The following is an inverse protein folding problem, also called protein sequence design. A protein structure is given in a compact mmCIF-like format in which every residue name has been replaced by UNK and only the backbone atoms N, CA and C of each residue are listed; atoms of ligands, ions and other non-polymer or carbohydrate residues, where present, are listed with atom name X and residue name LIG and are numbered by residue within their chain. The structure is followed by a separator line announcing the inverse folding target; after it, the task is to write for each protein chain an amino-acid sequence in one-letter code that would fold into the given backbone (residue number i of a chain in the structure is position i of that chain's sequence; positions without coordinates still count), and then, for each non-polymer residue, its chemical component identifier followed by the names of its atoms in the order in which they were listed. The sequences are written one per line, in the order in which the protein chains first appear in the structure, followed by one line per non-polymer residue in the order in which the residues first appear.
data_IF_822307825171
#
_entry.id   IF_822307825171
#
_cell.length_a   1.000
_cell.length_b   1.000
_cell.length_c   1.000
_cell.angle_alpha   90.00
_cell.angle_beta   90.00
_cell.angle_gamma   90.00
#
_symmetry.space_group_name_H-M   'P 1'
#
loop_
_entity.id
_entity.type
_entity.pdbx_description
1 polymer ?
#
# COMPACT_ATOMS: atom_id res chain seq x y z
N UNK A 1 87.36 -9.44 35.70
CA UNK A 1 86.23 -8.77 36.85
C UNK A 1 84.99 -9.13 35.88
N UNK A 2 83.97 -9.86 36.54
CA UNK A 2 83.05 -10.29 35.93
C UNK A 2 82.03 -9.47 36.30
N UNK A 3 81.46 -8.02 35.76
CA UNK A 3 79.70 -7.51 36.20
C UNK A 3 78.81 -8.34 35.77
N UNK A 4 78.56 -8.79 36.60
CA UNK A 4 76.80 -9.41 36.18
C UNK A 4 75.60 -8.44 36.33
N UNK A 5 75.32 -8.25 35.24
CA UNK A 5 74.30 -6.84 35.71
C UNK A 5 72.84 -8.24 35.76
N UNK A 6 72.45 -8.18 36.98
CA UNK A 6 71.25 -9.18 36.93
C UNK A 6 69.91 -7.86 36.53
N UNK A 7 69.13 -7.59 35.64
CA UNK A 7 68.29 -6.95 35.11
C UNK A 7 67.23 -7.43 35.22
N UNK A 8 66.12 -7.19 36.46
CA UNK A 8 65.04 -7.51 37.76
C UNK A 8 64.29 -6.61 36.43
N UNK A 9 63.23 -7.72 36.00
CA UNK A 9 62.43 -7.37 35.15
C UNK A 9 61.30 -7.22 36.26
N UNK A 10 59.98 -6.33 36.99
CA UNK A 10 59.11 -6.51 37.37
C UNK A 10 58.26 -7.22 37.31
N UNK A 11 57.33 -8.14 37.75
CA UNK A 11 56.05 -8.38 37.41
C UNK A 11 55.22 -7.89 36.49
N UNK A 12 54.63 -8.28 35.35
CA UNK A 12 53.44 -7.78 34.86
C UNK A 12 52.75 -8.90 34.99
N UNK A 13 51.99 -9.09 35.95
CA UNK A 13 50.32 -9.96 36.04
C UNK A 13 49.73 -8.96 34.95
N UNK A 14 49.24 -10.48 33.97
CA UNK A 14 48.52 -10.18 32.97
C UNK A 14 46.98 -9.86 33.34
N UNK A 15 46.44 -8.16 33.14
CA UNK A 15 45.56 -8.00 33.71
C UNK A 15 44.69 -8.24 32.58
N UNK A 16 43.78 -8.97 32.52
CA UNK A 16 42.46 -9.72 31.49
C UNK A 16 41.87 -8.22 31.64
N UNK A 17 41.74 -7.75 30.48
CA UNK A 17 40.56 -6.66 30.42
C UNK A 17 39.65 -6.86 30.70
N UNK A 18 38.41 -5.98 31.65
CA UNK A 18 37.24 -6.68 31.96
C UNK A 18 35.92 -6.38 30.61
N UNK A 19 35.04 -7.26 30.36
CA UNK A 19 34.45 -7.16 29.32
C UNK A 19 33.37 -5.53 29.77
N UNK A 20 33.61 -4.81 28.48
CA UNK A 20 33.18 -3.16 28.28
C UNK A 20 31.30 -3.47 28.48
N UNK A 21 30.97 -2.66 29.56
CA UNK A 21 29.21 -2.63 29.92
C UNK A 21 28.72 -2.82 28.27
N UNK A 22 27.08 -3.41 28.25
CA UNK A 22 26.65 -3.47 26.82
C UNK A 22 26.00 -2.13 26.69
N UNK A 23 25.71 -1.78 25.30
CA UNK A 23 25.43 -0.49 25.57
C UNK A 23 23.76 -0.60 25.76
N UNK A 24 23.22 0.65 26.29
CA UNK A 24 22.02 0.79 26.88
C UNK A 24 21.16 0.86 25.84
N UNK A 25 20.19 0.23 25.92
CA UNK A 25 18.64 0.20 24.67
C UNK A 25 18.91 1.51 24.28
N UNK A 26 18.88 2.23 22.63
CA UNK A 26 18.24 2.82 21.95
C UNK A 26 17.48 3.76 22.59
N UNK A 27 17.05 4.91 22.55
CA UNK A 27 15.26 5.48 22.85
C UNK A 27 14.48 4.56 21.50
N UNK A 28 13.33 4.32 21.68
CA UNK A 28 12.86 4.06 20.94
C UNK A 28 12.39 5.46 20.18
N UNK A 29 12.37 5.37 18.21
CA UNK A 29 11.95 6.53 17.80
C UNK A 29 10.16 7.18 18.13
N UNK A 30 10.11 8.28 18.70
CA UNK A 30 9.53 9.14 18.75
C UNK A 30 7.99 8.99 17.62
N UNK A 31 7.05 9.00 18.23
CA UNK A 31 5.72 8.76 17.05
C UNK A 31 5.93 10.04 15.95
N UNK A 32 6.67 10.24 14.93
CA UNK A 32 6.67 11.18 13.71
C UNK A 32 5.05 11.76 13.85
N UNK A 33 4.50 12.34 14.26
CA UNK A 33 3.05 13.34 13.55
C UNK A 33 2.90 12.73 12.39
N UNK A 34 1.76 12.24 12.07
CA UNK A 34 1.26 12.15 10.70
C UNK A 34 1.23 13.60 10.24
N UNK A 35 1.66 13.64 9.23
CA UNK A 35 1.91 15.19 8.22
C UNK A 35 0.87 15.27 7.76
N UNK A 36 0.01 16.32 8.70
CA UNK A 36 -1.30 16.96 8.25
C UNK A 36 -0.65 18.43 7.49
N UNK A 37 -0.46 17.97 6.51
CA UNK A 37 -0.27 19.41 5.55
C UNK A 37 -1.15 20.53 5.87
N UNK A 38 -0.88 21.71 5.46
CA UNK A 38 -1.03 23.21 5.45
C UNK A 38 -2.42 22.74 5.12
N UNK A 39 -3.57 23.02 6.03
CA UNK A 39 -4.89 22.60 5.53
C UNK A 39 -5.48 23.89 5.03
N UNK A 40 -5.01 24.99 4.18
CA UNK A 40 -4.62 26.28 3.29
C UNK A 40 -4.75 25.67 2.08
N UNK A 41 -3.30 25.42 1.83
CA UNK A 41 -2.88 24.53 0.49
C UNK A 41 -3.41 23.19 -0.16
N UNK A 42 -4.12 22.78 1.16
CA UNK A 42 -4.95 21.36 0.75
C UNK A 42 -6.67 21.86 -0.21
N UNK A 43 -6.72 22.93 0.77
CA UNK A 43 -8.08 23.46 0.62
C UNK A 43 -7.80 24.30 -0.99
N UNK A 44 -6.83 24.95 -1.29
CA UNK A 44 -6.76 25.06 -2.77
C UNK A 44 -6.44 24.37 -3.81
N UNK A 45 -5.66 23.41 -3.46
CA UNK A 45 -5.72 22.08 -4.27
C UNK A 45 -6.99 21.54 -4.38
N UNK A 46 -7.82 21.77 -3.32
CA UNK A 46 -8.87 20.99 -3.82
C UNK A 46 -10.05 21.82 -5.26
N UNK A 47 -9.64 23.32 -5.25
CA UNK A 47 -10.03 24.07 -6.08
C UNK A 47 -9.55 24.20 -7.17
N UNK A 48 -10.48 24.02 -8.43
CA UNK A 48 -9.76 24.18 -9.29
C UNK A 48 -10.21 25.53 -10.12
N UNK A 49 -9.19 26.37 -10.73
CA UNK A 49 -9.00 27.72 -11.55
C UNK A 49 -10.06 28.15 -11.31
N UNK A 50 -11.11 27.28 -12.03
CA UNK A 50 -12.56 28.37 -12.47
C UNK A 50 -13.19 28.64 -11.00
N UNK A 51 -12.90 28.04 -9.99
CA UNK A 51 -13.24 28.07 -8.63
C UNK A 51 -14.84 26.89 -8.32
N UNK A 52 -14.36 26.08 -9.44
CA UNK A 52 -14.79 24.69 -8.89
C UNK A 52 -14.51 23.95 -7.77
N UNK A 53 -14.71 23.46 -6.46
CA UNK A 53 -14.05 22.50 -5.61
C UNK A 53 -14.14 20.81 -6.86
N UNK A 54 -12.86 20.15 -7.28
CA UNK A 54 -12.54 19.34 -7.86
C UNK A 54 -12.55 18.34 -6.64
N UNK A 55 -14.50 17.92 -6.29
CA UNK A 55 -14.48 16.66 -5.73
C UNK A 55 -13.98 15.29 -5.43
N UNK A 56 -14.00 14.71 -7.14
CA UNK A 56 -13.40 13.78 -7.59
C UNK A 56 -12.28 13.89 -8.34
N UNK A 57 -10.96 13.26 -7.85
CA UNK A 57 -9.75 12.90 -8.33
C UNK A 57 -9.07 11.43 -8.85
N UNK A 58 -8.32 11.41 -9.85
CA UNK A 58 -7.90 10.01 -10.12
C UNK A 58 -6.74 9.78 -10.69
N UNK A 59 -5.82 8.54 -10.67
CA UNK A 59 -4.34 8.39 -11.21
C UNK A 59 -4.51 6.95 -12.11
N UNK A 60 -3.60 7.12 -13.03
CA UNK A 60 -3.65 5.40 -13.39
C UNK A 60 -2.31 5.19 -13.00
N UNK A 61 -2.56 3.83 -12.38
CA UNK A 61 -1.46 2.91 -11.58
C UNK A 61 -1.01 1.54 -12.33
N UNK A 62 -0.37 1.67 -13.65
CA UNK A 62 -0.19 0.48 -14.15
C UNK A 62 0.37 -1.22 -13.62
N UNK A 63 1.44 -0.22 -12.26
CA UNK A 63 1.90 -1.78 -11.65
C UNK A 63 0.78 -1.93 -10.65
N UNK A 64 1.53 -3.35 -9.73
CA UNK A 64 1.11 -3.99 -9.09
C UNK A 64 1.06 -3.39 -8.06
N UNK A 65 -0.51 -3.06 -7.21
CA UNK A 65 -0.57 -1.84 -5.93
C UNK A 65 -0.43 -2.95 -4.89
N UNK A 66 0.17 -2.50 -4.15
CA UNK A 66 0.26 -3.29 -2.49
C UNK A 66 -0.79 -2.30 -1.29
N UNK A 67 -1.57 -3.23 -0.90
CA UNK A 67 -2.82 -2.57 0.24
C UNK A 67 -2.07 -3.41 1.66
N UNK A 68 -1.39 -2.45 2.27
CA UNK A 68 -1.23 -3.57 3.59
C UNK A 68 -0.29 -4.38 3.54
N UNK A 69 0.55 -4.68 2.37
CA UNK A 69 1.51 -5.82 2.23
C UNK A 69 0.98 -7.03 1.26
N UNK A 70 -0.25 -6.54 1.05
CA UNK A 70 -1.05 -7.69 0.17
C UNK A 70 -1.04 -6.85 -1.11
N UNK A 71 -0.98 -8.02 -1.92
CA UNK A 71 -0.86 -7.85 -3.90
C UNK A 71 -2.49 -7.40 -4.19
N UNK A 72 -3.04 -6.35 -4.34
CA UNK A 72 -4.40 -5.80 -4.89
C UNK A 72 -4.47 -7.07 -6.39
N UNK A 73 -5.95 -8.11 -6.28
CA UNK A 73 -6.41 -8.32 -7.53
C UNK A 73 -7.48 -8.31 -7.78
N UNK A 74 -8.17 -7.77 -8.74
CA UNK A 74 -9.66 -7.50 -9.57
C UNK A 74 -10.55 -8.89 -8.64
N UNK A 75 -11.73 -8.61 -7.86
CA UNK A 75 -12.34 -9.70 -7.62
C UNK A 75 -13.34 -10.42 -8.72
N UNK A 76 -13.18 -9.67 -9.45
CA UNK A 76 -14.32 -9.95 -10.94
C UNK A 76 -13.25 -10.74 -12.01
N UNK A 77 -12.13 -10.12 -12.29
CA UNK A 77 -11.50 -10.97 -13.23
C UNK A 77 -9.88 -10.99 -12.90
N UNK A 78 -9.44 -11.14 -11.33
CA UNK A 78 -8.14 -11.78 -11.19
C UNK A 78 -6.99 -11.26 -11.99
N UNK A 79 -7.07 -9.77 -12.55
CA UNK A 79 -6.39 -8.67 -12.86
C UNK A 79 -5.08 -8.44 -11.61
N UNK A 80 -3.69 -8.10 -11.92
CA UNK A 80 -3.17 -7.55 -10.63
C UNK A 80 -2.08 -6.38 -10.87
N UNK A 81 -3.08 -5.79 -12.39
CA UNK A 81 -2.04 -4.45 -12.70
C UNK A 81 -3.21 -3.64 -12.97
N UNK A 82 -3.33 -2.80 -13.64
CA UNK A 82 -3.82 -1.48 -14.40
C UNK A 82 -4.93 -1.63 -13.66
N UNK A 83 -4.39 -0.41 -12.55
CA UNK A 83 -5.48 0.29 -11.95
C UNK A 83 -5.74 1.37 -12.39
N UNK A 84 -7.40 2.46 -11.72
CA UNK A 84 -7.55 3.15 -11.56
C UNK A 84 -8.02 3.32 -10.31
N UNK A 85 -6.86 4.28 -9.67
CA UNK A 85 -7.22 4.55 -7.88
C UNK A 85 -8.09 6.12 -8.17
N UNK A 86 -9.44 6.69 -7.73
CA UNK A 86 -10.17 7.04 -7.57
C UNK A 86 -10.72 7.62 -6.16
N UNK A 87 -10.46 8.85 -5.84
CA UNK A 87 -10.63 10.07 -5.25
C UNK A 87 -11.42 10.60 -5.01
N UNK A 88 -12.51 10.01 -4.16
CA UNK A 88 -14.20 11.37 -3.87
C UNK A 88 -13.83 12.04 -2.61
N UNK A 89 -13.69 12.82 -2.27
CA UNK A 89 -13.33 13.73 -1.13
C UNK A 89 -12.33 13.25 0.36
N UNK A 90 -12.85 12.49 1.17
CA UNK A 90 -12.01 11.62 1.44
C UNK A 90 -12.37 9.86 1.27
N UNK A 91 -12.77 9.22 0.33
CA UNK A 91 -13.25 7.74 0.20
C UNK A 91 -11.95 7.68 -1.08
N UNK A 92 -11.16 6.17 -0.75
CA UNK A 92 -10.53 5.62 -2.03
C UNK A 92 -11.81 4.76 -2.37
N UNK A 93 -11.41 4.33 -3.87
CA UNK A 93 -12.14 3.29 -5.03
C UNK A 93 -11.08 3.27 -5.64
N UNK A 94 -10.63 1.83 -5.73
CA UNK A 94 -10.12 1.18 -6.85
C UNK A 94 -11.45 0.96 -8.10
N UNK A 95 -10.78 0.68 -9.41
CA UNK A 95 -11.32 0.58 -10.36
C UNK A 95 -10.29 -0.67 -11.13
N UNK A 96 -10.77 -1.82 -11.89
CA UNK A 96 -9.80 -2.29 -12.40
C UNK A 96 -10.43 -1.88 -14.10
N UNK A 97 -9.42 -2.35 -15.25
CA UNK A 97 -10.03 -2.28 -16.40
C UNK A 97 -11.23 -2.73 -16.92
N UNK A 98 -11.95 -3.82 -16.28
CA UNK A 98 -12.62 -4.47 -16.51
C UNK A 98 -14.24 -3.32 -15.90
N UNK A 99 -13.74 -2.40 -15.16
CA UNK A 99 -15.13 -1.69 -15.15
C UNK A 99 -15.34 -2.15 -13.59
N UNK A 100 -14.69 -3.23 -12.97
CA UNK A 100 -15.35 -3.67 -11.70
C UNK A 100 -14.57 -2.48 -10.72
N UNK A 101 -15.41 -2.47 -9.77
CA UNK A 101 -14.59 -0.91 -8.60
C UNK A 101 -15.62 -0.84 -7.50
N UNK A 102 -14.81 -1.22 -7.03
CA UNK A 102 -14.66 -0.89 -4.77
C UNK A 102 -14.51 0.40 -4.26
N UNK A 103 -14.74 0.46 -3.16
CA UNK A 103 -14.11 1.08 -1.96
C UNK A 103 -13.04 0.26 -1.44
N UNK A 104 -11.90 0.90 -1.25
CA UNK A 104 -10.98 0.50 -0.09
C UNK A 104 -10.78 0.86 0.76
N UNK A 105 -11.24 0.45 2.08
CA UNK A 105 -10.89 1.63 3.47
C UNK A 105 -9.89 1.44 3.95
N UNK A 106 -8.76 0.52 3.56
CA UNK A 106 -7.47 0.70 3.93
C UNK A 106 -6.82 1.71 2.87
N UNK A 107 -7.14 1.85 1.97
CA UNK A 107 -6.15 2.86 1.18
C UNK A 107 -6.60 4.41 1.73
N UNK A 108 -6.05 5.48 2.18
CA UNK A 108 -6.69 6.51 2.41
C UNK A 108 -6.00 7.90 1.51
N UNK A 109 -6.73 9.19 1.70
CA UNK A 109 -6.43 10.10 0.76
C UNK A 109 -4.76 10.83 1.54
N UNK A 110 -4.63 9.87 2.08
CA UNK A 110 -3.01 10.39 2.56
C UNK A 110 -2.13 9.98 1.31
N UNK A 111 -2.64 8.51 1.34
CA UNK A 111 -1.91 7.51 0.43
C UNK A 111 -2.23 7.48 -1.27
N UNK A 112 -3.26 8.45 -1.08
CA UNK A 112 -3.32 8.75 -2.67
C UNK A 112 -2.92 10.04 -2.82
N UNK A 113 -2.54 10.87 -2.07
CA UNK A 113 -1.80 12.06 -2.03
C UNK A 113 -0.27 11.38 -2.73
N UNK A 114 0.23 10.84 -1.70
CA UNK A 114 1.87 10.15 -1.97
C UNK A 114 1.89 9.75 -3.00
N UNK A 115 0.66 8.74 -3.37
CA UNK A 115 0.87 8.35 -5.15
C UNK A 115 0.86 8.99 -6.23
N UNK A 116 0.02 10.44 -5.73
CA UNK A 116 0.22 11.39 -7.25
C UNK A 116 1.04 12.50 -7.24
N UNK A 117 2.07 12.42 -5.77
CA UNK A 117 3.16 13.70 -5.54
C UNK A 117 2.33 15.00 -5.46
N UNK A 118 1.21 14.68 -5.08
CA UNK A 118 0.53 16.06 -4.17
C UNK A 118 0.30 16.62 -5.81
N UNK A 119 0.45 15.75 -7.07
CA UNK A 119 0.21 16.59 -8.30
C UNK A 119 -1.17 17.03 -8.36
N UNK A 120 -2.13 18.03 -9.11
CA UNK A 120 -3.26 18.01 -9.69
C UNK A 120 -2.90 18.70 -11.09
N UNK A 121 -1.83 18.26 -11.40
CA UNK A 121 -1.71 18.89 -13.20
C UNK A 121 -1.94 17.61 -13.68
N UNK A 122 -2.74 17.00 -13.95
CA UNK A 122 -3.54 16.30 -14.91
C UNK A 122 -4.61 16.84 -15.34
N UNK A 123 -5.17 15.51 -16.88
CA UNK A 123 -5.74 16.21 -17.52
C UNK A 123 -7.31 16.10 -16.56
N UNK A 124 -8.36 17.37 -16.28
CA UNK A 124 -9.59 17.21 -16.14
C UNK A 124 -10.28 16.90 -16.98
N UNK A 125 -11.13 16.15 -16.75
CA UNK A 125 -12.44 15.22 -17.16
C UNK A 125 -13.77 15.75 -16.47
N UNK A 126 -14.89 15.89 -17.55
CA UNK A 126 -16.12 16.07 -17.22
C UNK A 126 -16.53 15.54 -16.10
N UNK A 127 -16.68 14.31 -15.53
CA UNK A 127 -16.95 13.00 -14.95
C UNK A 127 -16.01 11.54 -15.21
N UNK A 128 -16.20 10.83 -14.10
CA UNK A 128 -15.57 10.10 -13.50
C UNK A 128 -15.09 8.95 -14.62
N UNK A 129 -16.52 9.09 -15.05
CA UNK A 129 -16.90 7.43 -16.31
C UNK A 129 -15.77 8.42 -17.76
N UNK A 130 -16.05 9.57 -17.82
CA UNK A 130 -15.44 10.28 -19.29
C UNK A 130 -13.69 10.46 -19.00
N UNK A 131 -13.30 10.31 -17.77
CA UNK A 131 -12.01 9.56 -17.29
C UNK A 131 -11.72 8.07 -17.55
N UNK A 132 -12.68 7.45 -17.07
CA UNK A 132 -11.90 6.00 -17.72
C UNK A 132 -12.22 5.65 -18.76
N UNK A 133 -13.43 5.96 -19.68
CA UNK A 133 -13.36 6.25 -21.06
C UNK A 133 -12.17 6.34 -22.06
N UNK A 134 -11.56 7.55 -21.28
CA UNK A 134 -10.37 8.65 -22.16
C UNK A 134 -8.95 7.32 -21.59
N UNK A 135 -8.92 6.90 -20.40
CA UNK A 135 -7.67 6.05 -20.44
C UNK A 135 -7.81 4.18 -20.15
N UNK A 136 -8.97 3.97 -20.93
CA UNK A 136 -9.46 2.82 -20.92
C UNK A 136 -9.86 1.57 -19.54
N UNK A 137 -10.15 2.09 -18.72
CA UNK A 137 -11.27 1.85 -17.85
C UNK A 137 -13.03 1.79 -17.63
N UNK A 138 -13.17 1.69 -18.86
CA UNK A 138 -14.53 1.92 -18.79
C UNK A 138 -14.90 0.21 -19.27
N UNK A 139 -14.18 -0.46 -19.14
CA UNK A 139 -14.53 -2.38 -19.57
C UNK A 139 -14.33 -2.89 -20.85
N UNK A 140 -14.01 -2.07 -21.74
CA UNK A 140 -13.29 -2.24 -22.94
C UNK A 140 -12.43 -3.34 -23.00
N UNK A 141 -11.41 -3.57 -22.16
CA UNK A 141 -10.37 -4.14 -22.25
C UNK A 141 -11.26 -5.65 -20.90
N UNK A 142 -12.31 -5.75 -20.75
CA UNK A 142 -13.17 -7.12 -20.03
C UNK A 142 -12.49 -8.34 -21.25
N UNK A 143 -12.11 -9.65 -20.15
CA UNK A 143 -11.70 -10.56 -20.80
C UNK A 143 -9.79 -10.53 -21.28
N UNK A 144 -9.10 -9.17 -21.20
CA UNK A 144 -7.65 -9.56 -21.60
C UNK A 144 -7.37 -10.01 -20.34
N UNK A 145 -6.93 -10.03 -19.34
CA UNK A 145 -6.58 -10.56 -18.32
C UNK A 145 -7.15 -12.40 -18.04
N UNK A 146 -6.21 -13.02 -18.22
CA UNK A 146 -6.62 -14.19 -18.60
C UNK A 146 -6.55 -14.84 -17.23
N UNK A 147 -7.65 -15.00 -16.58
CA UNK A 147 -8.10 -15.74 -15.33
C UNK A 147 -10.23 -15.97 -15.19
N UNK A 148 -9.94 -17.13 -14.57
CA UNK A 148 -11.67 -17.50 -14.50
C UNK A 148 -12.21 -16.50 -13.69
N UNK A 149 -13.42 -16.01 -14.23
CA UNK A 149 -13.66 -14.88 -12.89
C UNK A 149 -14.48 -15.75 -11.83
N UNK A 150 -14.09 -15.28 -10.72
CA UNK A 150 -14.80 -16.06 -9.22
C UNK A 150 -15.79 -15.91 -9.71
N UNK A 151 -16.31 -17.38 -9.60
CA UNK A 151 -18.09 -17.17 -9.23
C UNK A 151 -18.49 -16.29 -8.03
N UNK A 152 -19.41 -15.46 -8.25
CA UNK A 152 -19.70 -14.54 -8.06
C UNK A 152 -21.17 -15.22 -6.93
N UNK A 153 -20.46 -15.33 -5.76
CA UNK A 153 -21.87 -16.41 -4.91
C UNK A 153 -20.96 -16.02 -3.04
N UNK A 154 -21.57 -15.06 -3.23
CA UNK A 154 -22.11 -14.88 -1.13
C UNK A 154 -22.93 -15.74 -0.95
N UNK A 155 -23.15 -16.67 -1.11
CA UNK A 155 -24.69 -17.45 -0.27
C UNK A 155 -23.83 -18.31 0.94
N UNK A 156 -23.80 -17.84 1.75
CA UNK A 156 -23.94 -18.23 2.91
C UNK A 156 -25.19 -19.65 3.73
N UNK A 157 -25.97 -19.55 2.67
CA UNK A 157 -27.16 -20.23 2.59
C UNK A 157 -26.85 -21.61 2.63
N UNK A 158 -25.90 -22.83 2.89
CA UNK A 158 -25.70 -24.07 1.85
C UNK A 158 -25.00 -25.23 2.21
N UNK A 159 -24.63 -25.47 4.04
CA UNK A 159 -24.04 -26.69 4.36
C UNK A 159 -25.23 -27.61 4.23
N UNK A 160 -25.70 -27.50 2.97
CA UNK A 160 -26.49 -29.52 3.23
C UNK A 160 -25.12 -29.89 3.20
N UNK A 161 -25.02 -31.20 3.90
CA UNK A 161 -24.18 -32.55 4.00
C UNK A 161 -24.65 -33.10 3.22
N UNK A 162 -24.06 -33.92 1.99
CA UNK A 162 -24.59 -35.06 1.33
C UNK A 162 -23.35 -35.78 1.07
N UNK A 163 -23.18 -36.66 2.13
CA UNK A 163 -22.22 -37.52 1.73
C UNK A 163 -22.74 -38.63 2.44
N UNK A 164 -22.79 -39.95 1.44
CA UNK A 164 -22.69 -41.02 1.56
C UNK A 164 -24.04 -42.06 2.08
N UNK A 165 -24.47 -42.87 1.57
CA UNK A 165 -25.25 -44.01 1.33
C UNK A 165 -25.26 -45.18 0.70
N UNK A 166 -24.38 -45.89 -0.11
CA UNK A 166 -24.19 -46.95 -0.91
C UNK A 166 -23.58 -48.42 0.88
N UNK A 167 -25.37 -48.92 0.76
CA UNK A 167 -24.66 -50.34 1.50
C UNK A 167 -26.34 -50.88 1.54
N UNK A 168 -26.30 -51.98 0.60
CA UNK A 168 -27.26 -52.56 -0.09
C UNK A 168 -26.71 -54.18 0.75
N UNK A 169 -27.58 -54.57 1.55
CA UNK A 169 -27.49 -56.03 2.01
C UNK A 169 -27.83 -56.90 0.94
#
# INVERSE_FOLDING_TARGET
MIHSHTDQQPRTTTQQPAPAPAPAPAPAPAPVPASGGDPLLRLQQEIHPDGVRIRIRSVDHPEELFITGLVVMCPNCSARRDWMIICDGNQISIRCRCAHQWPEPELTRADFDVMTGGSTTGPVYPSLEDAARATGFDGAFTGMYLNEPRPQGWDVSGILCKSVGVIGC
#
